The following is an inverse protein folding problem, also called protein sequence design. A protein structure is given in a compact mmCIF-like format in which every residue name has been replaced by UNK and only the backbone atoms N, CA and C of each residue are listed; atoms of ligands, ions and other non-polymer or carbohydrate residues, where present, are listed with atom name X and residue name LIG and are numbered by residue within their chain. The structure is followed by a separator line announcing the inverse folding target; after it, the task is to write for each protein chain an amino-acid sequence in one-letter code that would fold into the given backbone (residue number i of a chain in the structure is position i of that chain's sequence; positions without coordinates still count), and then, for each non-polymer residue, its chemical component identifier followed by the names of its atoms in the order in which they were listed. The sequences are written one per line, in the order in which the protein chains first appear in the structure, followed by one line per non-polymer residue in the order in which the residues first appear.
data_IF_221090523302
#
_entry.id   IF_221090523302
#
_cell.length_a   1.000
_cell.length_b   1.000
_cell.length_c   1.000
_cell.angle_alpha   90.00
_cell.angle_beta   90.00
_cell.angle_gamma   90.00
#
_symmetry.space_group_name_H-M   'P 1'
#
loop_
_entity.id
_entity.type
_entity.pdbx_description
1 polymer ?
#
# COMPACT_ATOMS: atom_id res chain seq x y z
N UNK A 1 -12.09 -56.80 -9.84
CA UNK A 1 -13.11 -56.77 -8.25
C UNK A 1 -12.36 -56.15 -7.04
N UNK A 2 -11.42 -54.71 -7.64
CA UNK A 2 -10.43 -54.14 -6.78
C UNK A 2 -11.68 -52.38 -6.02
N UNK A 3 -11.66 -52.36 -7.62
CA UNK A 3 -12.56 -51.17 -7.37
C UNK A 3 -13.52 -50.51 -6.40
N UNK A 4 -14.57 -51.60 -6.17
CA UNK A 4 -15.30 -51.72 -5.11
C UNK A 4 -14.91 -51.40 -3.85
N UNK A 5 -13.80 -51.62 -3.48
CA UNK A 5 -13.40 -51.83 -2.38
C UNK A 5 -12.44 -49.79 -2.46
N UNK A 6 -12.35 -49.81 -3.12
CA UNK A 6 -11.46 -48.39 -2.97
C UNK A 6 -13.05 -47.11 -2.78
N UNK A 7 -13.99 -47.46 -3.44
CA UNK A 7 -15.16 -46.65 -3.55
C UNK A 7 -15.79 -46.83 -2.01
N UNK A 8 -15.82 -48.08 -1.24
CA UNK A 8 -16.45 -48.10 -0.12
C UNK A 8 -15.04 -47.65 0.98
N UNK A 9 -13.87 -47.51 0.79
CA UNK A 9 -13.26 -46.35 1.83
C UNK A 9 -13.43 -45.16 1.75
N UNK A 10 -13.13 -44.64 0.92
CA UNK A 10 -13.71 -43.18 0.43
C UNK A 10 -14.66 -42.57 0.61
N UNK A 11 -16.55 -43.86 1.13
CA UNK A 11 -17.51 -43.40 1.98
C UNK A 11 -17.47 -43.66 3.39
N UNK A 12 -16.40 -44.61 3.49
CA UNK A 12 -16.23 -44.65 5.20
C UNK A 12 -15.18 -43.50 5.99
N UNK A 13 -15.06 -43.04 4.79
CA UNK A 13 -13.97 -41.63 5.36
C UNK A 13 -15.29 -40.57 5.58
N UNK A 14 -16.34 -40.53 5.13
CA UNK A 14 -17.73 -39.61 5.04
C UNK A 14 -17.71 -39.37 7.03
N UNK A 15 -17.14 -40.09 7.70
CA UNK A 15 -17.83 -40.21 8.87
C UNK A 15 -17.32 -41.11 10.16
N UNK A 16 -16.58 -39.51 10.11
CA UNK A 16 -16.01 -39.54 11.71
C UNK A 16 -14.74 -38.59 11.59
N UNK A 17 -15.28 -37.65 12.79
CA UNK A 17 -14.22 -36.28 13.24
C UNK A 17 -12.99 -37.46 13.77
N UNK A 18 -12.04 -37.52 12.54
CA UNK A 18 -10.82 -38.68 12.93
C UNK A 18 -9.91 -36.77 12.96
N UNK A 19 -9.57 -36.95 14.56
CA UNK A 19 -8.21 -35.61 14.46
C UNK A 19 -7.17 -37.36 14.07
N UNK A 20 -6.88 -36.52 12.90
CA UNK A 20 -5.87 -37.01 12.00
C UNK A 20 -4.70 -36.41 12.87
N UNK A 21 -3.27 -37.28 12.90
CA UNK A 21 -2.14 -36.43 13.63
C UNK A 21 -2.00 -34.80 12.93
N UNK A 22 -2.01 -34.16 14.02
CA UNK A 22 -1.64 -32.41 13.37
C UNK A 22 -0.29 -32.66 12.46
N UNK A 23 0.98 -33.18 12.82
CA UNK A 23 2.17 -33.40 12.10
C UNK A 23 1.95 -33.58 10.43
N UNK A 24 0.83 -34.81 10.26
CA UNK A 24 1.15 -35.34 8.96
C UNK A 24 -0.01 -34.30 8.05
N UNK A 25 -0.86 -33.65 8.75
CA UNK A 25 -1.71 -32.50 8.02
C UNK A 25 -0.90 -31.37 7.67
N UNK A 26 -0.31 -31.17 8.73
CA UNK A 26 0.66 -29.74 8.74
C UNK A 26 1.73 -29.68 7.64
N UNK A 27 1.89 -31.11 7.25
CA UNK A 27 3.28 -31.55 6.21
C UNK A 27 3.05 -31.40 4.88
N UNK A 28 1.37 -32.18 5.20
CA UNK A 28 0.69 -31.88 3.72
C UNK A 28 0.02 -30.25 3.47
N UNK A 29 -0.64 -29.61 4.16
CA UNK A 29 -0.81 -28.47 3.92
C UNK A 29 0.25 -27.86 3.59
N UNK A 30 1.38 -27.69 4.17
CA UNK A 30 2.88 -27.15 3.49
C UNK A 30 3.39 -27.52 2.19
N UNK A 31 3.06 -28.18 2.01
CA UNK A 31 3.28 -29.09 0.53
C UNK A 31 2.18 -28.69 -0.36
N UNK A 32 1.07 -28.77 -0.15
CA UNK A 32 0.28 -28.60 -1.14
C UNK A 32 0.14 -26.59 -1.46
N UNK A 33 0.27 -25.79 -0.28
CA UNK A 33 -0.32 -24.56 -0.50
C UNK A 33 0.57 -23.72 -1.25
N UNK A 34 1.92 -24.36 -0.67
CA UNK A 34 2.96 -23.86 -1.72
C UNK A 34 2.97 -23.95 -3.32
N UNK A 35 2.63 -24.64 -4.03
CA UNK A 35 2.31 -25.05 -5.21
C UNK A 35 0.99 -24.20 -5.81
N UNK A 36 -0.20 -23.81 -4.72
CA UNK A 36 -1.05 -23.79 -5.48
C UNK A 36 -0.77 -22.30 -5.49
N UNK A 37 -0.33 -21.47 -4.11
CA UNK A 37 -0.14 -20.57 -4.31
C UNK A 37 1.42 -19.56 -5.37
N UNK A 38 1.75 -20.84 -5.62
CA UNK A 38 2.78 -19.77 -6.91
C UNK A 38 2.15 -19.67 -7.79
N UNK A 39 1.12 -20.16 -8.12
CA UNK A 39 0.33 -19.78 -9.45
C UNK A 39 -0.91 -18.69 -8.87
N UNK A 40 -1.20 -18.50 -8.13
CA UNK A 40 -1.72 -17.18 -7.93
C UNK A 40 -0.95 -16.03 -7.68
N UNK A 41 0.05 -16.19 -7.06
CA UNK A 41 1.19 -15.66 -7.10
C UNK A 41 1.42 -14.69 -8.77
N UNK A 42 1.59 -15.68 -9.19
CA UNK A 42 2.10 -15.59 -10.87
C UNK A 42 1.22 -14.54 -10.83
N UNK A 43 -0.18 -15.21 -11.59
CA UNK A 43 -1.27 -14.48 -12.12
C UNK A 43 -1.38 -12.96 -11.34
N UNK A 44 -1.33 -12.72 -9.96
CA UNK A 44 -1.17 -11.07 -9.27
C UNK A 44 -0.07 -10.51 -9.60
N UNK A 45 1.27 -11.24 -9.79
CA UNK A 45 2.47 -10.30 -10.60
C UNK A 45 2.09 -10.42 -11.68
N UNK A 46 1.20 -10.30 -12.54
CA UNK A 46 0.87 -9.47 -13.65
C UNK A 46 -0.30 -8.82 -14.19
N UNK A 47 -0.77 -8.38 -12.66
CA UNK A 47 -2.11 -7.95 -12.51
C UNK A 47 -2.04 -5.97 -12.49
N UNK A 48 -2.79 -5.90 -13.49
CA UNK A 48 -3.33 -4.20 -13.54
C UNK A 48 -4.84 -4.42 -12.29
N UNK A 49 -4.35 -3.20 -11.53
CA UNK A 49 -5.98 -3.19 -10.60
C UNK A 49 -6.10 -1.87 -10.01
N UNK A 50 -7.24 -1.27 -10.71
CA UNK A 50 -7.85 -0.32 -9.66
C UNK A 50 -8.55 -0.25 -8.47
N UNK A 51 -8.63 0.26 -7.37
CA UNK A 51 -8.73 0.03 -6.21
C UNK A 51 -9.19 1.29 -5.53
N UNK A 52 -10.69 1.34 -4.59
CA UNK A 52 -10.91 2.44 -3.82
C UNK A 52 -10.78 1.79 -2.17
N UNK A 53 -10.03 2.28 -1.54
CA UNK A 53 -9.95 2.08 -0.31
C UNK A 53 -11.14 3.41 0.66
N UNK A 54 -11.56 2.57 1.38
CA UNK A 54 -12.69 3.67 2.39
C UNK A 54 -12.27 3.35 4.10
N UNK A 55 -11.71 4.28 4.70
CA UNK A 55 -11.01 4.30 5.97
C UNK A 55 -13.14 4.33 7.21
N UNK A 56 -13.30 3.59 8.09
CA UNK A 56 -14.16 2.94 8.78
C UNK A 56 -14.43 3.64 9.80
N UNK A 57 -13.17 3.46 10.75
CA UNK A 57 -12.78 4.07 11.90
C UNK A 57 -11.55 4.35 11.84
N UNK A 58 -10.79 5.23 13.26
CA UNK A 58 -10.60 5.67 13.68
C UNK A 58 -10.00 7.19 13.11
N UNK A 59 -9.07 7.78 13.13
CA UNK A 59 -8.96 9.52 13.29
C UNK A 59 -9.27 10.23 11.80
N UNK A 60 -8.96 8.62 10.69
CA UNK A 60 -9.38 9.21 9.12
C UNK A 60 -10.39 8.81 8.73
N UNK A 61 -11.64 8.02 9.74
CA UNK A 61 -12.67 7.80 9.48
C UNK A 61 -13.56 8.53 8.17
N UNK A 62 -14.03 8.09 7.20
CA UNK A 62 -14.98 8.31 5.74
C UNK A 62 -13.96 8.89 5.30
N UNK A 63 -12.63 9.11 5.21
CA UNK A 63 -11.51 8.97 4.19
C UNK A 63 -11.56 8.30 2.88
N UNK A 64 -11.46 8.43 1.75
CA UNK A 64 -11.70 7.52 0.70
C UNK A 64 -10.32 7.60 0.12
N UNK A 65 -9.74 7.02 -0.34
CA UNK A 65 -8.47 6.20 -1.04
C UNK A 65 -8.81 6.10 -2.65
N UNK A 66 -8.27 6.64 -3.97
CA UNK A 66 -7.91 5.12 -4.81
C UNK A 66 -6.32 4.97 -5.20
N UNK A 67 -6.70 4.20 -5.35
CA UNK A 67 -4.97 3.30 -5.70
C UNK A 67 -5.11 2.45 -6.48
N UNK A 68 -3.87 2.95 -7.68
CA UNK A 68 -3.55 2.20 -8.75
C UNK A 68 -2.60 0.90 -8.70
N UNK A 69 -2.67 -0.14 -8.79
CA UNK A 69 -1.48 -1.01 -8.70
C UNK A 69 -1.22 -1.81 -10.20
N UNK A 70 -0.11 -2.06 -10.31
CA UNK A 70 0.33 -2.57 -11.40
C UNK A 70 1.80 -3.54 -11.49
N UNK A 71 1.60 -5.07 -11.49
CA UNK A 71 2.25 -6.15 -11.21
C UNK A 71 3.40 -6.39 -12.92
N UNK A 72 4.76 -6.52 -12.81
CA UNK A 72 5.72 -7.39 -13.87
C UNK A 72 6.93 -7.87 -13.20
N UNK A 73 6.50 -9.17 -13.41
CA UNK A 73 8.18 -9.97 -13.19
C UNK A 73 9.01 -9.76 -12.18
N UNK A 74 8.38 -9.56 -11.11
CA UNK A 74 9.30 -8.99 -9.89
C UNK A 74 8.98 -7.35 -9.69
N UNK A 75 8.28 -6.61 -10.82
CA UNK A 75 8.14 -5.08 -10.34
C UNK A 75 6.81 -4.65 -9.99
N UNK A 76 6.85 -3.83 -8.98
CA UNK A 76 5.82 -3.43 -9.05
C UNK A 76 5.96 -2.13 -8.58
N UNK A 77 4.39 -1.38 -9.41
CA UNK A 77 4.43 0.06 -9.17
C UNK A 77 2.67 0.24 -8.09
N UNK A 78 3.03 1.05 -7.77
CA UNK A 78 1.42 1.85 -6.73
C UNK A 78 1.58 3.07 -6.87
N UNK A 79 0.54 3.81 -7.53
CA UNK A 79 -0.31 5.31 -7.35
C UNK A 79 -1.34 5.31 -6.55
N UNK A 80 -1.31 6.09 -5.81
CA UNK A 80 -2.30 6.75 -5.18
C UNK A 80 -3.02 7.85 -5.74
N UNK A 81 -3.96 8.27 -5.55
CA UNK A 81 -5.06 9.10 -6.43
C UNK A 81 -5.32 10.31 -5.19
N UNK A 82 -5.40 11.27 -5.40
CA UNK A 82 -6.01 12.40 -4.45
C UNK A 82 -7.53 12.20 -5.31
N UNK A 83 -8.14 12.25 -4.29
CA UNK A 83 -9.69 12.30 -4.62
C UNK A 83 -10.36 13.62 -4.98
N UNK A 84 -10.16 14.39 -4.98
CA UNK A 84 -10.35 16.16 -5.36
C UNK A 84 -9.55 16.26 -6.88
N UNK A 85 -8.92 15.73 -7.15
CA UNK A 85 -7.72 16.33 -8.58
C UNK A 85 -8.18 15.28 -9.32
N UNK A 86 -8.16 14.09 -9.00
CA UNK A 86 -7.76 12.84 -9.56
C UNK A 86 -6.73 12.82 -10.06
N UNK A 87 -5.53 13.26 -9.33
CA UNK A 87 -4.12 13.34 -10.00
C UNK A 87 -2.80 12.38 -8.96
N UNK A 88 -2.27 11.64 -9.37
CA UNK A 88 -1.25 11.35 -8.42
C UNK A 88 -0.83 11.59 -7.29
N UNK A 89 -0.59 11.45 -6.21
CA UNK A 89 -0.60 11.94 -4.96
C UNK A 89 0.84 11.51 -4.09
N UNK A 90 1.04 9.85 -4.39
CA UNK A 90 2.26 9.34 -4.23
C UNK A 90 2.55 8.24 -5.42
N UNK A 91 3.55 8.02 -5.27
CA UNK A 91 3.59 6.66 -5.86
C UNK A 91 4.60 6.27 -5.52
N UNK A 92 4.74 4.51 -5.32
CA UNK A 92 5.68 3.73 -4.86
C UNK A 92 6.54 2.70 -6.01
N UNK A 93 7.80 2.37 -6.36
CA UNK A 93 8.10 1.64 -7.15
C UNK A 93 9.07 1.15 -6.58
N UNK A 94 8.78 -0.72 -7.02
CA UNK A 94 9.52 -1.62 -6.33
C UNK A 94 10.17 -2.72 -7.42
N UNK A 95 11.59 -2.22 -7.29
CA UNK A 95 12.38 -3.28 -8.32
C UNK A 95 13.56 -3.76 -8.16
N UNK A 96 13.86 -4.63 -8.77
CA UNK A 96 14.94 -5.84 -8.55
C UNK A 96 16.38 -4.62 -8.28
N UNK A 97 16.36 -3.85 -8.72
CA UNK A 97 17.38 -2.40 -9.06
C UNK A 97 17.15 -1.29 -8.03
N UNK A 98 16.04 -1.21 -8.18
CA UNK A 98 15.66 0.76 -7.06
C UNK A 98 14.69 0.14 -6.43
N UNK A 99 14.37 0.80 -5.24
CA UNK A 99 13.34 0.69 -5.33
C UNK A 99 12.71 2.81 -3.87
N UNK A 100 11.61 3.13 -4.65
CA UNK A 100 11.36 4.43 -4.59
C UNK A 100 10.11 4.90 -4.11
N UNK A 101 10.00 5.76 -3.30
CA UNK A 101 9.09 6.34 -2.84
C UNK A 101 9.01 7.77 -3.11
N UNK A 102 8.33 8.24 -4.20
CA UNK A 102 7.96 9.90 -4.87
C UNK A 102 6.41 10.02 -4.17
N UNK A 103 6.66 11.50 -3.55
CA UNK A 103 5.52 12.23 -2.98
C UNK A 103 5.65 13.97 -3.69
N UNK A 104 4.00 14.05 -4.15
CA UNK A 104 3.96 15.36 -4.77
C UNK A 104 3.52 16.44 -3.85
N UNK A 105 3.27 17.49 -4.26
CA UNK A 105 3.11 18.33 -3.18
C UNK A 105 1.68 18.71 -3.21
N UNK A 106 1.10 18.69 -2.07
CA UNK A 106 -1.07 18.66 -2.53
C UNK A 106 -1.25 20.35 -2.41
N UNK A 107 -0.31 20.78 -1.78
CA UNK A 107 -0.83 22.56 -2.29
C UNK A 107 -0.07 23.08 -3.57
N UNK A 108 0.07 22.53 -4.37
CA UNK A 108 0.87 23.09 -5.63
C UNK A 108 -0.19 22.69 -6.79
N UNK A 109 -0.61 23.79 -7.25
CA UNK A 109 -1.77 23.42 -8.67
C UNK A 109 -0.77 22.33 -9.86
N UNK A 110 0.53 22.07 -9.73
CA UNK A 110 1.10 21.57 -10.51
C UNK A 110 1.71 20.39 -10.22
N UNK A 111 1.27 19.93 -9.09
CA UNK A 111 1.51 18.51 -7.98
C UNK A 111 3.26 18.03 -8.10
N UNK A 112 3.95 18.96 -8.31
CA UNK A 112 5.82 18.80 -8.56
C UNK A 112 5.75 17.79 -7.33
N UNK A 113 6.74 16.88 -7.72
CA UNK A 113 7.78 15.68 -7.22
C UNK A 113 8.28 16.65 -6.40
N UNK A 114 7.99 16.26 -5.01
CA UNK A 114 8.84 17.15 -3.68
C UNK A 114 9.72 16.28 -3.11
N UNK A 115 9.46 15.01 -3.14
CA UNK A 115 10.80 13.70 -2.14
C UNK A 115 10.75 12.79 -2.97
N UNK A 116 12.14 11.92 -3.06
CA UNK A 116 12.12 10.70 -3.70
C UNK A 116 12.85 10.10 -2.27
N UNK A 117 12.23 9.05 -1.55
CA UNK A 117 13.08 8.35 -1.07
C UNK A 117 13.26 6.86 -1.04
N UNK A 118 14.60 6.65 -1.55
CA UNK A 118 15.01 5.19 -1.43
C UNK A 118 15.12 4.58 -0.31
N UNK A 119 14.58 3.17 -0.54
CA UNK A 119 13.82 2.61 0.25
C UNK A 119 14.06 1.15 0.57
N UNK A 120 14.74 0.29 0.93
CA UNK A 120 15.49 -1.48 0.93
C UNK A 120 14.19 -1.94 -0.03
N UNK A 121 14.17 -3.08 -0.68
CA UNK A 121 13.14 -3.66 -1.73
C UNK A 121 12.07 -4.66 -0.64
N UNK A 122 12.65 -5.42 1.05
CA UNK A 122 12.10 -5.72 2.04
C UNK A 122 11.19 -4.67 2.19
N UNK A 123 11.83 -3.43 2.61
CA UNK A 123 10.97 -2.29 3.57
C UNK A 123 9.65 -2.01 2.44
N UNK A 124 10.22 -1.66 1.49
CA UNK A 124 9.08 -1.48 -0.05
C UNK A 124 8.36 -2.14 -0.15
N UNK A 125 8.51 -3.54 0.16
CA UNK A 125 7.36 -4.81 -0.07
C UNK A 125 6.66 -4.24 0.94
N UNK A 126 7.21 -4.49 1.93
CA UNK A 126 6.33 -4.42 2.98
C UNK A 126 5.44 -3.05 3.47
N UNK A 127 5.61 -1.74 2.99
CA UNK A 127 4.86 -1.16 2.90
C UNK A 127 4.01 -1.39 1.60
N UNK A 128 4.01 -1.39 0.41
CA UNK A 128 3.20 -2.00 -0.37
C UNK A 128 2.30 -3.12 0.04
N UNK A 129 2.41 -3.97 0.60
CA UNK A 129 1.68 -4.88 1.10
C UNK A 129 0.45 -4.11 2.43
N UNK A 130 1.06 -3.39 3.30
CA UNK A 130 -0.09 -2.48 4.18
C UNK A 130 -1.09 -1.55 3.21
N UNK A 131 -0.44 -1.24 2.79
CA UNK A 131 -0.65 0.01 1.44
C UNK A 131 -1.77 -0.16 0.32
N UNK A 132 -1.40 -1.41 -0.09
CA UNK A 132 -2.18 -1.93 -0.95
C UNK A 132 -2.73 -3.71 -0.72
N UNK A 133 -3.28 -3.80 0.36
CA UNK A 133 -2.96 -4.88 0.78
C UNK A 133 -4.09 -5.88 -0.07
N UNK A 134 -5.30 -5.57 -1.04
CA UNK A 134 -6.14 -6.00 -2.08
C UNK A 134 -5.22 -6.48 -2.91
N UNK A 135 -4.21 -6.76 -3.47
CA UNK A 135 -3.61 -7.10 -4.52
C UNK A 135 -2.59 -8.12 -3.94
N UNK A 136 -2.45 -8.21 -2.54
CA UNK A 136 -1.74 -8.91 -2.06
C UNK A 136 -2.77 -10.34 -1.03
N UNK A 137 -3.56 -9.67 -0.71
CA UNK A 137 -4.29 -10.75 0.08
C UNK A 137 -4.27 -12.17 -0.24
N UNK A 138 -4.44 -12.73 -1.44
CA UNK A 138 -4.46 -13.84 -2.08
C UNK A 138 -3.32 -14.48 -1.38
N UNK A 139 -2.17 -14.29 -0.68
CA UNK A 139 -1.17 -15.09 -0.64
C UNK A 139 -0.04 -14.22 0.29
N UNK A 140 -0.49 -13.40 0.73
CA UNK A 140 -0.15 -11.92 1.77
C UNK A 140 -1.23 -11.89 2.98
N UNK A 141 -0.09 -12.08 3.67
CA UNK A 141 -1.67 -11.22 4.94
C UNK A 141 -0.34 -10.78 6.14
N UNK A 142 -0.71 -8.98 6.19
CA UNK A 142 0.28 -8.21 6.65
C UNK A 142 1.52 -7.97 6.25
N UNK A 143 2.46 -7.85 6.82
CA UNK A 143 4.29 -7.84 6.59
C UNK A 143 4.32 -9.27 5.65
N UNK A 144 3.92 -10.46 6.04
CA UNK A 144 4.02 -12.06 5.51
C UNK A 144 3.77 -12.14 4.20
N UNK A 145 4.71 -12.72 3.58
CA UNK A 145 3.80 -14.09 2.60
C UNK A 145 3.44 -15.04 3.45
N UNK A 146 2.34 -15.46 3.03
CA UNK A 146 1.40 -16.82 3.73
C UNK A 146 2.40 -17.96 3.39
N UNK A 147 2.99 -18.30 2.27
CA UNK A 147 4.00 -19.59 2.23
C UNK A 147 5.27 -19.48 3.30
N UNK A 148 6.14 -18.35 3.19
CA UNK A 148 7.14 -18.18 3.93
C UNK A 148 6.92 -18.11 5.19
N UNK A 149 5.74 -17.64 5.80
CA UNK A 149 5.11 -17.98 6.90
C UNK A 149 5.46 -19.30 7.45
N UNK A 150 5.27 -20.37 6.78
CA UNK A 150 5.21 -21.79 7.31
C UNK A 150 6.13 -22.47 7.11
N UNK A 151 7.17 -21.93 6.29
CA UNK A 151 8.59 -22.14 6.41
C UNK A 151 9.41 -21.49 7.54
N UNK A 152 9.25 -20.55 8.84
CA UNK A 152 9.55 -20.06 9.99
C UNK A 152 9.81 -21.08 11.02
N UNK A 153 10.99 -21.26 11.66
CA UNK A 153 11.10 -22.35 12.76
C UNK A 153 10.35 -21.88 13.74
N UNK A 154 9.99 -20.61 14.10
CA UNK A 154 9.01 -20.32 14.95
C UNK A 154 7.72 -20.57 14.95
N UNK A 155 7.37 -21.05 13.60
CA UNK A 155 5.90 -21.07 13.45
C UNK A 155 5.22 -22.54 13.63
N UNK A 156 4.10 -22.65 14.10
CA UNK A 156 3.91 -24.71 14.43
C UNK A 156 2.20 -24.24 13.63
N UNK A 157 1.84 -25.35 13.29
CA UNK A 157 0.50 -25.32 12.47
C UNK A 157 -0.27 -26.40 13.80
N UNK A 158 -1.09 -25.65 14.51
CA UNK A 158 -1.99 -26.69 15.23
C UNK A 158 -3.03 -27.16 14.66
N UNK A 159 -3.57 -27.11 13.56
CA UNK A 159 -4.71 -27.89 13.19
C UNK A 159 -4.60 -27.24 11.69
N UNK A 160 -5.07 -28.27 11.12
CA UNK A 160 -5.56 -28.22 9.49
C UNK A 160 -6.84 -28.71 9.83
N UNK A 161 -8.37 -28.10 9.73
CA UNK A 161 -9.88 -28.71 9.30
C UNK A 161 -9.54 -28.63 8.22
N UNK A 162 -11.31 -28.67 7.56
CA UNK A 162 -12.01 -29.00 5.92
C UNK A 162 -13.35 -28.77 6.48
N UNK A 163 -13.94 -27.87 6.21
CA UNK A 163 -15.01 -27.67 5.99
C UNK A 163 -16.07 -27.53 4.46
N UNK A 164 -16.93 -27.26 4.68
CA UNK A 164 -17.75 -27.00 2.92
C UNK A 164 -18.35 -25.91 3.49
N UNK A 165 -18.33 -24.95 2.28
CA UNK A 165 -18.70 -23.70 2.19
C UNK A 165 -19.63 -24.04 0.59
N UNK A 166 -21.46 -22.56 1.31
CA UNK A 166 -22.12 -23.40 -0.19
C UNK A 166 -21.17 -22.18 -1.30
N UNK A 167 -20.53 -20.96 -1.12
CA UNK A 167 -20.18 -20.33 -1.81
C UNK A 167 -19.07 -20.88 -2.99
N UNK A 168 -17.97 -21.74 -2.15
CA UNK A 168 -16.23 -21.94 -2.32
C UNK A 168 -16.53 -23.16 -2.39
N UNK A 169 -17.15 -24.41 -2.21
CA UNK A 169 -17.00 -25.85 -1.76
C UNK A 169 -16.03 -25.89 -0.76
N UNK A 170 -15.43 -26.79 -1.34
CA UNK A 170 -14.04 -27.44 -0.07
C UNK A 170 -13.30 -26.18 0.56
N UNK A 171 -13.14 -26.28 1.79
CA UNK A 171 -12.51 -25.02 2.69
C UNK A 171 -11.35 -25.41 3.39
N UNK A 172 -9.98 -25.32 3.62
CA UNK A 172 -9.23 -25.16 4.65
C UNK A 172 -8.78 -24.12 5.18
N UNK A 173 -9.02 -24.93 6.76
CA UNK A 173 -9.23 -23.59 7.53
C UNK A 173 -7.72 -24.23 8.58
N UNK A 174 -6.56 -23.01 8.55
CA UNK A 174 -5.54 -22.99 8.93
C UNK A 174 -5.06 -22.73 10.35
N UNK A 175 -4.82 -23.39 11.62
CA UNK A 175 -4.62 -22.93 12.60
C UNK A 175 -3.03 -22.27 12.95
N UNK A 176 -2.64 -21.83 13.51
CA UNK A 176 -0.96 -21.66 13.47
C UNK A 176 -0.92 -20.34 14.93
N UNK A 177 0.22 -20.90 15.15
CA UNK A 177 0.88 -19.57 16.04
C UNK A 177 2.57 -19.64 16.20
N UNK A 178 2.77 -18.77 16.92
CA UNK A 178 4.30 -18.11 16.90
C UNK A 178 4.62 -18.98 18.35
N UNK A 179 6.06 -19.74 18.53
CA UNK A 179 6.91 -20.52 19.06
C UNK A 179 7.92 -19.44 19.98
N UNK A 180 8.08 -18.92 20.88
CA UNK A 180 8.95 -17.80 21.29
C UNK A 180 9.37 -18.16 23.02
N UNK A 181 10.64 -18.47 22.61
CA UNK A 181 11.62 -19.54 23.81
C UNK A 181 11.32 -21.12 24.58
N UNK A 182 10.52 -21.50 23.48
CA UNK A 182 9.28 -22.63 23.69
C UNK A 182 8.07 -22.27 24.76
N UNK A 183 7.97 -21.33 24.64
CA UNK A 183 5.98 -20.77 24.58
C UNK A 183 5.51 -20.56 23.41
N UNK A 184 4.63 -20.79 23.43
CA UNK A 184 2.59 -20.61 22.54
C UNK A 184 2.66 -19.07 22.94
N UNK A 185 3.31 -18.23 21.07
CA UNK A 185 2.94 -16.79 21.61
C UNK A 185 1.82 -16.65 20.38
N UNK A 186 1.78 -15.49 20.15
CA UNK A 186 0.70 -15.17 18.93
C UNK A 186 0.14 -16.22 18.11
N UNK A 187 -0.95 -16.25 17.91
CA UNK A 187 -1.64 -16.88 16.96
C UNK A 187 -2.36 -16.24 16.19
N UNK A 188 -2.56 -17.00 14.40
CA UNK A 188 -3.80 -16.85 13.71
C UNK A 188 -4.72 -18.11 13.06
N UNK A 189 -5.33 -17.82 12.29
CA UNK A 189 -6.06 -18.66 11.68
C UNK A 189 -6.49 -18.12 10.26
N UNK A 190 -5.98 -18.98 8.89
CA UNK A 190 -6.29 -18.81 7.73
C UNK A 190 -7.25 -19.74 7.11
N UNK A 191 -8.35 -19.39 6.22
CA UNK A 191 -8.97 -20.25 5.63
C UNK A 191 -9.58 -19.31 4.01
N UNK A 192 -9.28 -20.56 3.34
CA UNK A 192 -8.94 -20.84 1.46
C UNK A 192 -9.94 -21.43 1.09
N UNK A 193 -10.09 -21.35 0.39
CA UNK A 193 -10.75 -21.56 -0.99
C UNK A 193 -10.33 -22.60 -1.85
N UNK A 194 -10.36 -24.16 -1.40
CA UNK A 194 -9.16 -24.95 -2.05
C UNK A 194 -9.53 -25.59 -3.79
N UNK A 195 -10.93 -25.18 -3.71
CA UNK A 195 -11.70 -25.81 -5.41
C UNK A 195 -11.20 -24.85 -6.37
N UNK A 196 -11.16 -22.74 -5.34
CA UNK A 196 -10.98 -21.70 -5.92
C UNK A 196 -9.22 -21.13 -6.38
N UNK A 197 -8.69 -22.16 -6.28
CA UNK A 197 -6.71 -22.11 -6.45
C UNK A 197 -6.46 -21.39 -5.44
N UNK A 198 -7.14 -22.10 -4.09
CA UNK A 198 -6.55 -21.92 -2.92
C UNK A 198 -6.43 -20.48 -2.45
N UNK A 199 -7.30 -19.16 -2.88
CA UNK A 199 -7.67 -17.95 -2.39
C UNK A 199 -7.69 -17.86 -1.58
N UNK A 200 -7.34 -17.05 -0.38
CA UNK A 200 -7.29 -16.47 1.09
C UNK A 200 -9.00 -15.94 1.17
N UNK A 201 -9.86 -16.78 2.00
CA UNK A 201 -11.57 -16.00 2.32
C UNK A 201 -11.32 -15.36 3.38
N UNK A 202 -10.62 -15.75 4.70
CA UNK A 202 -10.45 -14.76 5.81
C UNK A 202 -9.01 -15.37 6.22
N UNK A 203 -8.48 -14.30 7.16
CA UNK A 203 -7.37 -14.21 8.35
C UNK A 203 -7.61 -13.73 9.36
N UNK A 204 -7.52 -14.20 10.52
CA UNK A 204 -7.51 -13.92 11.79
C UNK A 204 -5.78 -13.44 12.41
N UNK A 205 -5.50 -13.07 12.98
CA UNK A 205 -4.08 -12.91 14.17
C UNK A 205 -4.42 -12.18 15.17
N UNK A 206 -3.87 -12.92 16.13
CA UNK A 206 -4.12 -12.19 17.29
C UNK A 206 -2.46 -11.41 17.43
N UNK A 207 -3.17 -9.90 17.89
CA UNK A 207 -1.43 -9.25 18.42
C UNK A 207 -1.21 -9.77 19.72
N UNK A 208 -2.11 -9.80 20.68
CA UNK A 208 -2.13 -9.83 22.09
C UNK A 208 -2.80 -10.40 22.72
N UNK A 209 -3.14 -10.76 23.96
CA UNK A 209 -3.98 -11.76 24.57
C UNK A 209 -5.54 -10.26 24.66
N UNK A 210 -5.84 -9.30 24.00
CA UNK A 210 -6.82 -8.27 24.13
C UNK A 210 -7.01 -8.19 22.65
N UNK A 211 -5.96 -7.87 21.65
CA UNK A 211 -6.51 -7.11 20.72
C UNK A 211 -6.60 -8.49 19.08
N UNK A 212 -7.25 -8.43 18.14
CA UNK A 212 -7.43 -9.46 17.41
C UNK A 212 -6.96 -8.48 15.87
N UNK A 213 -6.55 -8.50 14.95
CA UNK A 213 -6.65 -8.16 13.65
C UNK A 213 -7.13 -9.26 12.62
N UNK A 214 -8.25 -9.05 11.99
CA UNK A 214 -8.56 -9.79 10.94
C UNK A 214 -8.85 -9.35 9.21
N UNK A 215 -9.29 -10.19 8.79
CA UNK A 215 -9.71 -9.68 7.03
C UNK A 215 -10.59 -11.01 6.32
N UNK A 216 -11.77 -10.72 6.06
CA UNK A 216 -12.70 -11.34 4.93
C UNK A 216 -12.04 -10.56 3.33
N UNK A 217 -12.40 -11.89 2.72
CA UNK A 217 -12.30 -11.62 1.10
C UNK A 217 -13.36 -12.24 0.57
N UNK A 218 -13.48 -11.43 -0.60
CA UNK A 218 -14.69 -11.89 -1.46
C UNK A 218 -14.19 -11.74 -2.72
N UNK A 219 -14.81 -13.06 -3.70
CA UNK A 219 -14.12 -12.99 -4.97
C UNK A 219 -15.29 -13.24 -5.87
N UNK A 220 -15.38 -12.80 -6.86
CA UNK A 220 -16.80 -12.71 -7.84
C UNK A 220 -16.44 -13.70 -8.67
N UNK A 221 -17.36 -13.85 -9.99
CA UNK A 221 -17.25 -15.20 -11.28
C UNK A 221 -15.77 -14.71 -12.20
N UNK A 222 -15.16 -13.35 -11.75
CA UNK A 222 -14.45 -12.65 -12.81
C UNK A 222 -13.05 -13.36 -12.36
N UNK A 223 -11.96 -13.64 -13.50
CA UNK A 223 -10.75 -14.69 -13.02
C UNK A 223 -10.30 -14.26 -14.10
N UNK A 224 -8.57 -14.58 -14.16
CA UNK A 224 -7.30 -14.82 -14.88
C UNK A 224 -6.83 -15.71 -14.95
N UNK A 225 -6.62 -16.50 -16.00
CA UNK A 225 -6.03 -17.80 -16.29
C UNK A 225 -7.04 -18.97 -15.15
N UNK A 226 -7.83 -19.07 -14.46
CA UNK A 226 -8.77 -19.61 -13.87
C UNK A 226 -8.01 -19.33 -12.17
N UNK A 227 -7.32 -17.92 -12.24
CA UNK A 227 -7.40 -17.42 -10.49
C UNK A 227 -8.36 -16.52 -10.17
N UNK A 228 -9.38 -16.69 -9.42
CA UNK A 228 -9.80 -15.73 -9.12
C UNK A 228 -9.63 -14.28 -8.93
N UNK A 229 -10.03 -13.23 -9.28
CA UNK A 229 -9.47 -11.94 -8.84
C UNK A 229 -10.39 -11.26 -7.82
N UNK A 230 -9.94 -11.00 -6.76
CA UNK A 230 -10.41 -10.55 -5.18
C UNK A 230 -11.58 -9.17 -5.52
N UNK A 231 -12.00 -8.67 -5.24
CA UNK A 231 -13.32 -8.34 -5.28
C UNK A 231 -13.40 -7.17 -4.36
N UNK A 232 -13.30 -7.66 -3.29
CA UNK A 232 -13.45 -7.10 -1.25
C UNK A 232 -12.33 -7.37 -0.94
N UNK A 233 -12.03 -6.68 0.10
CA UNK A 233 -11.43 -6.86 1.52
C UNK A 233 -12.11 -6.52 2.66
N UNK A 234 -12.52 -6.70 3.30
CA UNK A 234 -12.97 -6.00 4.92
C UNK A 234 -11.90 -6.61 5.98
N UNK A 235 -11.39 -5.68 6.31
CA UNK A 235 -10.24 -5.32 7.67
C UNK A 235 -11.43 -4.90 8.75
N UNK A 236 -10.92 -5.56 10.19
CA UNK A 236 -11.08 -5.14 11.53
C UNK A 236 -10.34 -5.68 12.24
N UNK A 237 -10.63 -5.14 13.09
CA UNK A 237 -10.03 -5.32 14.63
C UNK A 237 -10.85 -5.97 15.97
N UNK A 238 -10.61 -6.58 16.55
CA UNK A 238 -11.37 -7.10 17.73
C UNK A 238 -10.72 -6.68 19.09
N UNK A 239 -11.07 -5.83 20.07
CA UNK A 239 -10.65 -5.27 21.27
C UNK A 239 -11.54 -5.56 22.47
N UNK A 240 -11.17 -6.58 23.31
CA UNK A 240 -12.48 -6.74 24.36
C UNK A 240 -13.82 -7.63 24.18
N UNK A 241 -13.27 -8.44 22.64
CA UNK A 241 -14.66 -9.08 22.54
C UNK A 241 -15.27 -8.40 21.43
N UNK A 242 -15.49 -6.98 21.40
CA UNK A 242 -15.90 -5.64 20.30
C UNK A 242 -15.36 -5.80 19.12
N UNK A 243 -16.04 -6.68 17.80
CA UNK A 243 -15.37 -6.41 16.97
C UNK A 243 -15.52 -4.66 16.18
N UNK A 244 -14.83 -4.34 15.35
CA UNK A 244 -15.01 -3.39 14.94
C UNK A 244 -14.25 -2.79 13.55
N UNK A 245 -15.17 -2.81 12.33
CA UNK A 245 -14.46 -2.73 11.17
C UNK A 245 -13.57 -1.22 10.65
N UNK A 246 -12.29 -1.56 10.26
CA UNK A 246 -11.15 -0.67 10.21
C UNK A 246 -11.30 0.27 9.17
N UNK A 247 -11.17 -0.37 7.43
CA UNK A 247 -11.18 -0.30 6.55
C UNK A 247 -12.09 -1.80 5.27
N UNK A 248 -12.41 -0.73 4.11
CA UNK A 248 -13.11 -1.74 3.52
C UNK A 248 -12.17 -1.05 1.94
N UNK A 249 -11.63 -2.38 1.19
CA UNK A 249 -11.25 -1.82 -0.13
C UNK A 249 -11.96 -2.54 -1.17
N UNK A 250 -12.43 -1.94 -2.11
CA UNK A 250 -13.15 -2.66 -3.29
C UNK A 250 -12.26 -2.39 -4.42
N UNK A 251 -12.65 -3.56 -5.27
CA UNK A 251 -11.54 -3.38 -6.43
C UNK A 251 -12.43 -2.98 -7.31
N UNK A 252 -12.37 -1.89 -8.25
CA UNK A 252 -13.39 -1.23 -9.40
C UNK A 252 -12.90 -1.51 -10.22
N UNK A 253 -11.87 -1.94 -10.90
CA UNK A 253 -11.40 -2.60 -12.27
C UNK A 253 -9.84 -3.77 -12.80
N UNK A 254 -9.79 -4.56 -13.41
CA UNK A 254 -8.84 -4.96 -13.14
C UNK A 254 -8.33 -5.32 -14.89
N UNK A 255 -7.31 -5.77 -15.40
CA UNK A 255 -6.87 -6.51 -16.36
C UNK A 255 -5.73 -6.42 -16.24
N UNK A 256 -5.00 -8.01 -16.76
CA UNK A 256 -3.72 -8.98 -17.03
C UNK A 256 -2.97 -7.30 -17.81
N UNK A 257 -1.66 -7.76 -17.40
CA UNK A 257 -0.87 -6.52 -17.97
C UNK A 257 0.37 -7.43 -18.20
N UNK A 258 0.73 -6.61 -18.96
CA UNK A 258 2.52 -7.18 -19.93
C UNK A 258 2.81 -6.00 -19.57
N UNK A 259 3.93 -6.47 -18.56
CA UNK A 259 5.03 -4.80 -18.55
C UNK A 259 6.29 -4.46 -19.83
N UNK A 260 5.39 -3.08 -19.34
CA UNK A 260 7.06 -1.78 -20.24
C UNK A 260 7.77 -2.30 -19.28
N UNK A 261 9.03 -2.10 -19.56
CA UNK A 261 10.33 -1.53 -18.87
C UNK A 261 10.01 0.22 -18.24
N UNK A 262 8.99 0.77 -18.74
CA UNK A 262 8.91 2.40 -18.99
C UNK A 262 7.95 2.62 -17.90
N UNK A 263 7.07 1.56 -17.42
CA UNK A 263 5.74 1.95 -16.59
C UNK A 263 6.75 1.39 -15.21
N UNK A 264 8.04 0.95 -15.05
CA UNK A 264 8.99 1.21 -13.79
C UNK A 264 9.83 1.86 -13.34
N UNK A 265 10.24 3.02 -14.92
CA UNK A 265 11.65 3.37 -14.59
C UNK A 265 11.24 4.78 -13.80
N UNK A 266 12.56 4.80 -12.56
CA UNK A 266 12.56 5.90 -11.88
C UNK A 266 12.88 6.92 -12.30
N UNK A 267 13.36 6.83 -13.39
CA UNK A 267 14.63 8.23 -14.06
C UNK A 267 13.12 9.55 -14.37
N UNK A 268 12.41 9.35 -15.12
CA UNK A 268 11.14 10.10 -15.08
C UNK A 268 10.97 10.87 -14.03
N UNK A 269 10.84 10.46 -12.76
CA UNK A 269 10.95 11.22 -11.61
C UNK A 269 11.91 11.75 -10.85
N UNK A 270 13.17 10.98 -10.61
CA UNK A 270 14.28 12.15 -10.66
C UNK A 270 14.49 12.97 -11.35
N UNK A 271 14.82 13.24 -12.93
CA UNK A 271 14.69 14.34 -13.31
C UNK A 271 13.37 15.03 -13.25
N UNK A 272 12.61 15.05 -12.96
CA UNK A 272 11.11 15.82 -12.17
C UNK A 272 11.15 16.54 -11.14
N UNK A 273 12.24 15.71 -10.07
CA UNK A 273 12.74 16.11 -8.97
C UNK A 273 13.59 16.95 -8.95
N UNK A 274 14.89 16.87 -9.91
CA UNK A 274 15.99 18.16 -9.90
C UNK A 274 15.14 19.59 -10.93
N UNK A 275 14.25 19.59 -11.85
CA UNK A 275 13.35 20.58 -12.21
C UNK A 275 12.77 21.00 -11.29
N UNK A 276 12.11 20.46 -10.23
CA UNK A 276 11.47 20.92 -9.22
C UNK A 276 12.06 22.04 -8.35
N UNK A 277 13.58 21.01 -7.69
CA UNK A 277 14.10 21.76 -7.11
C UNK A 277 15.19 22.79 -7.66
N UNK A 278 15.19 23.04 -9.14
CA UNK A 278 15.40 24.14 -9.83
C UNK A 278 14.37 25.61 -10.06
N UNK A 279 13.14 25.02 -9.78
CA UNK A 279 12.04 25.78 -9.97
C UNK A 279 11.65 26.17 -8.37
N UNK A 280 12.26 25.81 -7.21
CA UNK A 280 11.60 26.21 -5.97
C UNK A 280 12.78 27.44 -5.92
N UNK A 281 14.03 27.07 -5.80
CA UNK A 281 15.66 28.26 -6.20
C UNK A 281 14.79 29.72 -6.58
N UNK A 282 14.23 29.51 -8.08
CA UNK A 282 13.39 30.31 -8.60
C UNK A 282 12.56 30.88 -8.08
N UNK A 283 11.79 30.90 -6.96
CA UNK A 283 10.91 31.69 -6.24
C UNK A 283 11.15 32.28 -5.29
N UNK A 284 12.90 32.86 -4.90
CA UNK A 284 12.96 33.49 -3.76
C UNK A 284 13.75 34.80 -4.31
N UNK A 285 13.24 34.94 -5.74
CA UNK A 285 13.61 36.00 -6.04
C UNK A 285 13.26 37.40 -5.59
N UNK A 286 11.92 37.28 -4.98
CA UNK A 286 11.28 37.96 -3.91
C UNK A 286 11.99 38.58 -2.54
N UNK A 287 12.69 37.96 -2.60
CA UNK A 287 14.24 37.58 -1.36
C UNK A 287 15.32 38.88 -1.75
N UNK A 288 15.56 38.71 -3.06
CA UNK A 288 16.62 38.95 -3.77
C UNK A 288 16.17 40.19 -4.10
N UNK A 289 15.09 40.93 -4.74
CA UNK A 289 14.92 42.16 -5.32
C UNK A 289 14.13 43.27 -4.18
N UNK A 290 13.65 42.69 -3.41
CA UNK A 290 13.24 43.50 -1.94
C UNK A 290 13.86 43.98 -1.81
N UNK A 291 15.60 43.88 -1.13
CA UNK A 291 16.00 45.04 -0.74
C UNK A 291 16.44 46.13 -1.99
N UNK A 292 16.82 45.87 -2.96
CA UNK A 292 17.33 46.65 -4.19
C UNK A 292 15.66 47.72 -4.67
N UNK A 293 14.94 47.40 -5.01
CA UNK A 293 13.55 47.68 -4.80
C UNK A 293 13.39 48.61 -3.28
N UNK A 294 13.68 48.18 -2.07
CA UNK A 294 13.19 49.11 -0.82
C UNK A 294 14.72 49.84 -0.68
N UNK A 295 15.53 49.59 -1.28
CA UNK A 295 16.64 50.60 -1.46
C UNK A 295 16.88 51.57 -2.35
N UNK A 296 16.32 51.70 -3.68
CA UNK A 296 16.19 52.40 -4.37
C UNK A 296 14.93 53.33 -3.80
N UNK A 297 13.90 52.89 -3.60
CA UNK A 297 12.87 53.93 -3.12
C UNK A 297 13.18 54.63 -1.96
N UNK A 298 14.10 54.14 -1.01
CA UNK A 298 14.83 54.83 0.18
C UNK A 298 15.24 55.62 -0.53
N UNK A 299 16.58 55.58 -0.95
CA UNK A 299 17.24 56.43 -1.85
C UNK A 299 16.79 57.58 -2.21
N UNK A 300 15.42 57.42 -3.32
CA UNK A 300 14.86 58.25 -3.99
C UNK A 300 13.84 59.26 -3.27
N UNK A 301 13.56 58.62 -1.49
CA UNK A 301 12.68 59.08 -1.17
C UNK A 301 13.67 60.41 0.14
N UNK A 302 14.85 59.35 0.35
CA UNK A 302 15.91 60.69 1.63
C UNK A 302 16.52 61.45 0.43
N UNK A 303 17.18 61.03 -0.80
CA UNK A 303 17.98 62.34 -1.96
C UNK A 303 17.27 63.45 -1.92
N UNK A 304 15.40 63.71 -2.47
CA UNK A 304 14.46 64.95 -2.24
C UNK A 304 14.79 65.95 -0.84
N UNK A 305 14.98 64.97 -0.06
CA UNK A 305 14.18 65.68 1.23
C UNK A 305 15.88 66.30 1.81
N UNK A 306 16.82 65.47 1.90
CA UNK A 306 17.80 65.76 2.09
C UNK A 306 18.35 67.28 1.39
N UNK A 307 18.29 67.34 0.35
CA UNK A 307 18.71 67.95 -0.69
C UNK A 307 16.89 69.40 -0.69
N UNK A 308 16.17 69.43 -0.13
CA UNK A 308 15.47 70.26 0.23
C UNK A 308 15.60 71.20 1.71
N UNK A 309 15.75 69.98 2.71
CA UNK A 309 16.80 70.73 4.10
C UNK A 309 17.71 71.77 3.45
N UNK A 310 18.67 71.15 2.61
CA UNK A 310 20.30 72.22 2.33
C UNK A 310 19.74 73.52 1.46
N UNK A 311 18.74 73.57 0.72
CA UNK A 311 18.21 74.58 -0.16
C UNK A 311 16.97 75.72 0.59
N UNK A 312 16.96 75.84 1.85
CA UNK A 312 16.28 76.63 2.64
C UNK A 312 17.10 77.95 3.42
N UNK A 313 18.78 78.11 3.04
CA UNK A 313 19.36 78.68 3.65
C UNK A 313 20.05 80.01 2.67
N UNK A 314 19.36 80.25 1.52
CA UNK A 314 20.02 81.09 0.98
C UNK A 314 18.92 81.94 0.22
N UNK A 315 18.15 82.79 0.46
CA UNK A 315 17.40 83.62 -0.36
C UNK A 315 17.16 84.93 0.89
N UNK A 316 18.51 85.45 1.48
CA UNK A 316 18.65 87.00 1.85
C UNK A 316 19.86 87.60 1.15
N UNK A 317 19.59 88.32 0.14
CA UNK A 317 20.36 89.40 -0.68
C UNK A 317 19.68 90.16 -1.08
N UNK A 318 19.15 91.34 -1.37
CA UNK A 318 19.16 92.62 -1.62
C UNK A 318 18.59 92.82 -3.47
N UNK A 319 18.11 93.16 -4.25
CA UNK A 319 17.74 93.98 -4.70
C UNK A 319 17.81 95.77 -4.60
N UNK A 320 19.27 96.00 -4.96
CA UNK A 320 19.51 97.61 -5.03
C UNK A 320 19.09 97.97 -6.84
N UNK A 321 18.36 98.91 -6.75
CA UNK A 321 18.28 99.12 -8.16
C UNK A 321 18.65 100.77 -8.22
N UNK A 322 19.46 101.17 -9.03
CA UNK A 322 19.79 102.05 -9.60
C UNK A 322 18.74 102.80 -10.44
N UNK A 323 17.99 104.51 -10.02
CA UNK A 323 18.17 105.13 -10.55
C UNK A 323 17.57 106.64 -10.17
#
# INVERSE_FOLDING_TARGET
MAAGALATMLVLLGGSHQQHDSGVMATWFRANYARESARVEQVYSRLGIEMREVELTGCRAGTIRHLHYVGGGNRFRVDTLDVATGRFKSTFIATPDENLIVRRGEADRAHLVRAIEDVSLDRMTELMRIGVPLAFAPYCWVEYRICDLFTKENVRIREVSFDDDPDYGRVCDVQWHFVDAGRDGRFGRLRFAMEHSWVLLQTTFQLDATYRLGATFSYGEEAIDGVPIITVADYWSEQHGERKPLRQITRESFAPVTPTPDLFDPFVYKVAARLTAAVDTSHDWAGTITPFVLGSVLVGLCVPWSLRRFGWSRQEHETVSPT
#
